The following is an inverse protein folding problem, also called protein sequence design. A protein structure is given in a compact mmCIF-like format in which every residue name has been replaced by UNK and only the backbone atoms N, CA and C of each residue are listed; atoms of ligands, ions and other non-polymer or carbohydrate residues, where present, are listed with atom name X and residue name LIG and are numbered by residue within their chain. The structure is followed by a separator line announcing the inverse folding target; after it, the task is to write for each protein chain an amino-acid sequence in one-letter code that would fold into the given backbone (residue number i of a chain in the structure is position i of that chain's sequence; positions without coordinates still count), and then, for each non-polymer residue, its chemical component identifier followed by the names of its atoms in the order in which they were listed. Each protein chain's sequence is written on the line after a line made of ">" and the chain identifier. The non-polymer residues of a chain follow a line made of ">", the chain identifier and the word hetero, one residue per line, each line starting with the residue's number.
data_IF_971882678306
#
_entry.id   IF_971882678306
#
_cell.length_a   1.000
_cell.length_b   1.000
_cell.length_c   1.000
_cell.angle_alpha   90.00
_cell.angle_beta   90.00
_cell.angle_gamma   90.00
#
_symmetry.space_group_name_H-M   'P 1'
#
loop_
_entity.id
_entity.type
_entity.pdbx_description
1 polymer ?
#
# COMPACT_ATOMS: atom_id res chain seq x y z
N UNK A 1 18.91 -15.59 -10.37
CA UNK A 1 18.07 -14.86 -9.49
C UNK A 1 18.97 -14.55 -8.50
N UNK A 2 18.71 -13.69 -7.84
CA UNK A 2 19.22 -12.86 -6.64
C UNK A 2 19.40 -12.98 -5.84
N UNK A 3 20.50 -13.74 -4.56
CA UNK A 3 20.39 -13.96 -3.34
C UNK A 3 19.68 -12.93 -2.41
N UNK A 4 18.88 -14.04 -1.71
CA UNK A 4 17.97 -12.77 -0.72
C UNK A 4 18.73 -11.37 -0.19
N UNK A 5 20.38 -11.77 0.56
CA UNK A 5 21.10 -10.99 1.21
C UNK A 5 21.78 -9.58 0.08
N UNK A 6 21.16 -10.02 -1.26
CA UNK A 6 21.57 -8.64 -2.14
C UNK A 6 19.98 -8.06 -2.54
N UNK A 7 19.21 -8.69 -2.67
CA UNK A 7 18.28 -8.25 -3.12
C UNK A 7 17.55 -6.30 -2.21
N UNK A 8 17.96 -6.00 -1.72
CA UNK A 8 17.65 -4.61 -0.78
C UNK A 8 18.67 -3.61 -1.88
N UNK A 9 20.13 -4.06 -1.50
CA UNK A 9 21.16 -3.50 -2.86
C UNK A 9 20.66 -3.71 -4.21
N UNK A 10 19.90 -4.62 -4.74
CA UNK A 10 19.63 -4.31 -5.74
C UNK A 10 18.41 -3.53 -6.50
N UNK A 11 17.24 -3.75 -5.22
CA UNK A 11 16.11 -3.08 -5.16
C UNK A 11 16.65 -1.28 -5.60
N UNK A 12 17.16 -0.93 -4.06
CA UNK A 12 18.12 0.48 -4.39
C UNK A 12 18.24 0.90 -5.93
N UNK A 13 19.30 0.07 -6.36
CA UNK A 13 20.75 -0.01 -7.55
C UNK A 13 19.57 0.48 -9.23
N UNK A 14 18.42 -0.24 -8.79
CA UNK A 14 17.26 -0.24 -9.56
C UNK A 14 16.17 0.69 -9.79
N UNK A 15 15.98 1.39 -8.85
CA UNK A 15 15.56 2.57 -8.58
C UNK A 15 16.06 3.61 -8.92
N UNK A 16 17.32 3.85 -8.50
CA UNK A 16 18.38 4.67 -8.92
C UNK A 16 18.51 4.98 -10.86
N UNK A 17 19.09 3.79 -10.91
CA UNK A 17 18.89 3.63 -12.54
C UNK A 17 17.54 3.77 -13.74
N UNK A 18 16.50 3.76 -12.93
CA UNK A 18 15.07 4.03 -13.09
C UNK A 18 14.59 5.84 -12.84
N UNK A 19 15.20 6.14 -12.12
CA UNK A 19 15.08 8.02 -11.73
C UNK A 19 15.79 8.47 -13.10
N UNK A 20 17.00 7.58 -13.19
CA UNK A 20 18.32 8.10 -13.83
C UNK A 20 17.74 8.43 -15.02
N UNK A 21 17.15 7.34 -15.77
CA UNK A 21 16.80 7.13 -17.14
C UNK A 21 15.42 7.73 -17.32
N UNK A 22 14.20 8.00 -16.26
CA UNK A 22 13.41 9.06 -16.28
C UNK A 22 13.81 10.28 -16.21
N UNK A 23 14.88 11.02 -16.10
CA UNK A 23 15.53 12.14 -16.29
C UNK A 23 16.22 12.25 -17.41
N UNK A 24 15.93 11.32 -18.17
CA UNK A 24 16.66 11.47 -19.80
C UNK A 24 18.42 11.66 -19.77
N UNK A 25 19.00 10.70 -18.34
CA UNK A 25 20.32 10.51 -18.69
C UNK A 25 20.36 9.62 -19.41
N UNK A 26 21.90 9.37 -19.57
CA UNK A 26 22.67 8.21 -20.19
C UNK A 26 23.19 7.07 -18.88
N UNK A 27 22.89 6.14 -18.64
CA UNK A 27 23.17 4.99 -17.80
C UNK A 27 24.36 3.96 -18.27
N UNK A 28 25.22 4.17 -17.95
CA UNK A 28 26.35 2.97 -17.77
C UNK A 28 26.73 2.69 -15.96
N UNK A 29 26.04 1.13 -16.30
CA UNK A 29 26.56 0.78 -15.11
C UNK A 29 26.94 -0.89 -15.10
N UNK A 30 28.40 -1.46 -14.23
CA UNK A 30 28.86 -2.54 -14.24
C UNK A 30 28.60 -3.53 -13.04
N UNK A 31 27.67 -3.71 -12.59
CA UNK A 31 27.16 -4.47 -11.51
C UNK A 31 26.17 -5.52 -11.35
N UNK A 32 25.27 -5.45 -10.72
CA UNK A 32 23.72 -6.61 -10.92
C UNK A 32 23.25 -6.22 -12.38
N UNK A 33 23.29 -5.13 -12.79
CA UNK A 33 22.66 -4.54 -14.20
C UNK A 33 24.07 -4.49 -15.10
N UNK A 34 23.82 -5.02 -16.08
CA UNK A 34 24.77 -4.24 -17.16
C UNK A 34 24.33 -3.27 -18.24
N UNK A 35 24.57 -2.15 -17.84
CA UNK A 35 24.11 -1.24 -18.88
C UNK A 35 25.11 -0.28 -19.61
N UNK A 36 25.03 0.15 -20.75
CA UNK A 36 26.00 0.60 -21.21
C UNK A 36 25.56 1.90 -22.29
N UNK A 37 25.83 3.10 -21.94
CA UNK A 37 24.76 4.21 -22.44
C UNK A 37 23.38 4.04 -22.66
N UNK A 38 22.70 2.77 -21.84
CA UNK A 38 21.64 2.93 -21.69
C UNK A 38 20.71 4.97 -21.51
N UNK A 39 19.78 4.48 -22.45
CA UNK A 39 19.06 5.84 -22.89
C UNK A 39 17.59 4.97 -22.78
N UNK A 40 15.98 6.33 -22.22
CA UNK A 40 15.00 5.97 -22.90
C UNK A 40 14.63 7.20 -23.74
N UNK A 41 13.50 6.86 -24.33
CA UNK A 41 12.84 7.49 -25.17
C UNK A 41 11.41 7.03 -25.64
N UNK A 42 10.21 8.13 -25.48
CA UNK A 42 10.21 9.40 -24.68
C UNK A 42 10.56 9.26 -23.53
N UNK A 43 10.94 10.03 -22.53
CA UNK A 43 11.14 10.05 -21.13
C UNK A 43 10.06 10.97 -20.87
N UNK A 44 9.48 10.41 -19.59
CA UNK A 44 7.83 11.26 -18.73
C UNK A 44 8.29 12.19 -19.26
N UNK A 45 6.90 12.61 -19.59
CA UNK A 45 6.69 14.55 -19.27
C UNK A 45 6.28 15.05 -17.96
N UNK A 46 6.43 14.42 -16.96
CA UNK A 46 6.88 14.57 -15.53
C UNK A 46 7.15 13.93 -14.81
N UNK A 47 7.51 14.53 -13.59
CA UNK A 47 7.96 13.20 -12.32
C UNK A 47 7.12 12.03 -12.19
N UNK A 48 8.02 10.73 -12.09
CA UNK A 48 6.98 9.70 -11.76
C UNK A 48 7.49 9.62 -9.62
N UNK A 49 6.32 9.34 -9.64
CA UNK A 49 5.82 9.23 -8.05
C UNK A 49 6.31 7.57 -7.65
N UNK A 50 7.29 7.36 -6.70
CA UNK A 50 7.32 6.44 -6.51
C UNK A 50 7.03 5.37 -5.04
N UNK A 51 6.01 5.02 -5.12
CA UNK A 51 5.67 4.50 -3.97
C UNK A 51 6.17 2.84 -3.34
N UNK A 52 6.43 2.69 -2.20
CA UNK A 52 7.49 1.76 -2.13
C UNK A 52 6.18 0.67 -1.04
N UNK A 53 5.86 -0.61 -1.20
CA UNK A 53 5.41 -1.42 -0.44
C UNK A 53 6.34 -2.07 0.73
N UNK A 54 6.23 -1.90 1.46
CA UNK A 54 6.80 -2.49 3.06
C UNK A 54 5.93 -2.72 4.68
N UNK A 55 6.67 -3.47 4.76
CA UNK A 55 6.35 -4.10 6.03
C UNK A 55 7.11 -4.71 7.33
N UNK A 56 8.55 -5.24 6.72
CA UNK A 56 10.10 -5.19 7.76
C UNK A 56 9.69 -3.67 8.24
N UNK A 57 10.35 -3.50 9.56
CA UNK A 57 10.81 -2.00 9.82
C UNK A 57 12.24 -1.80 8.86
N UNK A 58 12.88 -2.59 8.86
CA UNK A 58 14.56 -2.12 7.45
C UNK A 58 13.79 -1.85 6.43
N UNK A 59 12.81 -2.35 5.86
CA UNK A 59 12.13 -2.04 4.77
C UNK A 59 11.34 -0.70 4.97
N UNK A 60 10.56 -0.48 5.68
CA UNK A 60 9.50 0.78 5.94
C UNK A 60 11.13 1.74 5.95
N UNK A 61 12.01 1.73 6.82
CA UNK A 61 13.21 2.70 6.94
C UNK A 61 13.17 2.99 5.23
N UNK A 62 13.79 2.24 4.61
CA UNK A 62 14.14 2.26 3.04
C UNK A 62 13.17 3.36 2.40
N UNK A 63 11.66 2.61 2.54
CA UNK A 63 10.44 3.83 1.95
C UNK A 63 10.49 5.14 2.28
N UNK A 64 10.97 5.37 3.73
CA UNK A 64 11.31 6.74 4.21
C UNK A 64 12.22 7.06 3.45
N UNK A 65 13.26 6.60 3.45
CA UNK A 65 13.85 7.24 2.66
C UNK A 65 14.62 7.46 1.36
N UNK A 66 14.16 6.39 0.11
CA UNK A 66 14.44 6.76 -1.19
C UNK A 66 12.48 6.86 -1.76
N UNK A 67 11.35 6.75 -1.33
CA UNK A 67 10.37 6.50 -1.30
C UNK A 67 9.67 8.06 -1.79
N UNK A 68 9.15 8.27 -2.61
CA UNK A 68 7.87 9.41 -2.08
C UNK A 68 6.29 9.01 -1.59
N UNK A 69 6.35 7.73 -1.49
CA UNK A 69 4.99 7.82 -0.75
C UNK A 69 5.12 5.75 -0.31
N UNK A 70 4.97 5.64 1.04
CA UNK A 70 5.06 4.61 2.23
C UNK A 70 3.64 3.73 1.62
N UNK A 71 3.50 2.59 0.94
CA UNK A 71 2.01 1.46 0.92
C UNK A 71 1.99 0.40 2.20
N UNK A 72 1.35 0.62 2.98
CA UNK A 72 0.87 -0.52 3.96
C UNK A 72 0.42 -1.39 3.51
N UNK A 73 0.84 -2.86 4.25
CA UNK A 73 0.19 -3.95 3.97
C UNK A 73 -0.87 -4.37 4.10
N UNK A 74 -1.81 -5.21 3.39
CA UNK A 74 -3.67 -5.48 3.45
C UNK A 74 -3.56 -6.05 5.23
N UNK A 75 -2.54 -6.75 5.11
CA UNK A 75 -2.63 -8.10 6.56
C UNK A 75 -2.59 -7.91 7.89
N UNK A 76 -2.73 -6.48 8.24
CA UNK A 76 -1.93 -5.76 9.28
C UNK A 76 -3.26 -5.03 10.51
N UNK A 77 -3.61 -6.00 11.29
CA UNK A 77 -4.40 -5.30 12.19
C UNK A 77 -4.11 -4.11 13.02
N UNK A 78 -5.36 -3.56 13.89
CA UNK A 78 -5.09 -2.02 13.54
C UNK A 78 -3.62 -1.50 14.75
N UNK A 79 -3.58 -2.78 15.66
CA UNK A 79 -2.15 -2.35 16.19
C UNK A 79 -0.92 -2.63 15.72
N UNK A 80 -0.87 -3.13 14.33
CA UNK A 80 0.14 -3.70 13.96
C UNK A 80 0.46 -2.13 13.11
N UNK A 81 -0.85 -1.52 12.60
CA UNK A 81 -0.87 -0.62 11.76
C UNK A 81 -0.11 0.43 12.27
N UNK A 82 -0.59 0.88 13.65
CA UNK A 82 -0.29 1.55 14.07
C UNK A 82 1.60 1.64 14.46
N UNK A 83 1.76 0.42 15.29
CA UNK A 83 3.08 0.47 15.40
C UNK A 83 3.61 0.48 14.08
N UNK A 84 3.63 0.22 12.33
CA UNK A 84 4.24 0.23 11.36
C UNK A 84 4.35 1.87 10.95
N UNK A 85 3.26 2.62 11.61
CA UNK A 85 2.79 3.62 11.20
C UNK A 85 4.12 4.77 12.15
N UNK A 86 4.57 4.36 13.34
CA UNK A 86 5.38 4.59 14.26
C UNK A 86 6.78 4.46 13.80
N UNK A 87 7.40 3.18 13.23
CA UNK A 87 8.53 3.52 12.66
C UNK A 87 8.89 4.25 11.63
N UNK A 88 7.60 4.39 10.43
CA UNK A 88 7.76 5.02 9.36
C UNK A 88 8.08 6.66 10.14
N UNK A 89 6.66 6.90 10.78
CA UNK A 89 7.13 8.21 11.33
C UNK A 89 8.82 8.71 12.13
N UNK A 90 9.07 7.41 12.65
CA UNK A 90 10.58 7.64 12.79
C UNK A 90 11.77 7.83 12.28
N UNK A 91 11.40 6.98 10.86
CA UNK A 91 12.87 7.12 10.11
C UNK A 91 12.52 8.13 9.18
N UNK A 92 11.46 8.73 8.75
CA UNK A 92 11.27 10.33 8.36
C UNK A 92 12.03 11.01 9.08
N UNK A 93 12.18 11.21 10.65
CA UNK A 93 12.71 12.21 11.55
C UNK A 93 14.25 11.88 11.11
N UNK A 94 14.65 10.93 11.48
CA UNK A 94 16.27 9.93 10.89
C UNK A 94 16.68 10.08 9.67
N UNK A 95 16.06 10.59 8.43
CA UNK A 95 16.25 10.37 7.06
C UNK A 95 16.26 12.31 6.94
N UNK A 96 15.50 12.78 8.00
CA UNK A 96 15.45 14.07 7.93
C UNK A 96 14.22 14.53 6.51
N UNK A 97 13.61 13.83 6.36
CA UNK A 97 12.50 14.01 4.87
C UNK A 97 11.05 14.41 5.37
N UNK A 98 10.32 15.29 4.72
CA UNK A 98 9.48 15.93 5.23
C UNK A 98 8.37 14.80 5.42
N UNK A 99 7.54 14.71 6.14
CA UNK A 99 6.05 14.15 5.79
C UNK A 99 5.44 13.92 4.54
N UNK A 100 5.29 12.99 3.91
CA UNK A 100 4.64 13.01 2.68
C UNK A 100 3.12 13.39 2.58
N UNK A 101 2.32 13.83 1.55
CA UNK A 101 0.88 14.57 1.97
C UNK A 101 0.08 12.96 1.92
N UNK A 102 0.77 12.08 1.35
CA UNK A 102 0.37 10.66 1.45
C UNK A 102 1.03 9.76 1.92
N UNK A 103 0.34 8.63 2.34
CA UNK A 103 0.89 7.79 3.78
C UNK A 103 -0.29 6.34 2.96
N UNK A 104 -0.35 5.54 2.23
CA UNK A 104 -1.65 4.57 1.90
C UNK A 104 -1.44 3.39 2.90
N UNK A 105 -2.42 2.94 3.28
CA UNK A 105 -2.24 1.82 3.81
C UNK A 105 -3.35 0.63 2.68
N UNK A 106 -3.18 -0.43 2.41
CA UNK A 106 -4.16 -1.06 1.26
C UNK A 106 -5.08 -1.73 2.29
N UNK A 107 -6.58 -2.05 1.85
CA UNK A 107 -7.28 -2.98 2.65
C UNK A 107 -8.50 -3.98 1.36
N UNK A 108 -8.41 -5.50 2.14
CA UNK A 108 -9.39 -5.70 1.57
C UNK A 108 -10.63 -5.43 1.98
N UNK A 109 -11.18 -5.33 1.10
CA UNK A 109 -12.89 -4.69 1.52
C UNK A 109 -14.43 -5.32 0.67
N UNK A 110 -15.30 -5.04 1.53
CA UNK A 110 -16.46 -5.91 1.20
C UNK A 110 -17.98 -4.65 1.87
N UNK A 111 -17.95 -3.73 1.44
CA UNK A 111 -19.27 -2.88 1.67
C UNK A 111 -20.08 -3.63 1.52
N UNK A 112 -20.96 -4.37 2.42
CA UNK A 112 -22.15 -5.11 2.13
C UNK A 112 -23.68 -4.19 2.38
N UNK A 113 -24.66 -4.73 1.94
CA UNK A 113 -25.70 -3.44 1.77
C UNK A 113 -26.42 -3.39 2.87
N UNK A 114 -26.13 -5.22 3.85
CA UNK A 114 -26.82 -4.80 4.90
C UNK A 114 -25.85 -5.08 6.33
N UNK A 115 -25.51 -5.42 8.00
CA UNK A 115 -24.92 -5.84 8.75
C UNK A 115 -25.37 -7.20 8.83
N UNK A 116 -26.18 -7.95 8.26
CA UNK A 116 -26.73 -9.27 8.26
C UNK A 116 -25.82 -9.86 7.06
N UNK A 117 -25.75 -9.03 5.92
CA UNK A 117 -25.07 -9.87 4.34
C UNK A 117 -23.41 -9.64 5.35
N UNK A 118 -22.88 -8.43 5.65
CA UNK A 118 -21.49 -8.62 6.57
C UNK A 118 -21.28 -9.29 7.49
N UNK A 119 -22.04 -9.86 7.99
CA UNK A 119 -21.52 -10.71 9.06
C UNK A 119 -21.79 -12.16 8.62
N UNK A 120 -23.06 -12.66 7.60
CA UNK A 120 -22.66 -13.50 6.63
C UNK A 120 -21.18 -14.13 5.97
N UNK A 121 -20.72 -12.89 5.54
CA UNK A 121 -19.46 -12.86 4.72
C UNK A 121 -18.22 -13.02 6.18
N UNK A 122 -18.71 -12.63 7.33
CA UNK A 122 -17.53 -12.47 8.44
C UNK A 122 -17.37 -13.82 8.76
N UNK A 123 -18.64 -14.71 8.73
CA UNK A 123 -18.66 -16.31 9.39
C UNK A 123 -18.09 -17.25 8.14
N UNK A 124 -17.95 -16.91 6.79
CA UNK A 124 -17.57 -17.46 5.93
C UNK A 124 -16.44 -17.35 6.16
N UNK A 125 -15.64 -16.36 6.18
CA UNK A 125 -14.65 -16.16 6.41
C UNK A 125 -13.85 -16.60 6.94
N UNK A 126 -14.25 -16.59 8.75
CA UNK A 126 -13.85 -17.26 9.98
C UNK A 126 -14.26 -18.66 9.09
N UNK A 127 -14.64 -19.36 9.03
CA UNK A 127 -14.69 -20.16 8.75
C UNK A 127 -13.72 -21.24 7.63
N UNK A 128 -13.33 -20.78 6.65
CA UNK A 128 -12.68 -20.51 5.11
C UNK A 128 -11.32 -20.17 5.27
N UNK A 129 -10.75 -19.19 6.32
CA UNK A 129 -9.87 -18.11 6.41
C UNK A 129 -10.12 -17.54 4.82
N UNK A 130 -9.06 -16.62 4.71
CA UNK A 130 -8.86 -15.66 4.08
C UNK A 130 -7.54 -15.37 3.95
N UNK A 131 -6.48 -15.84 2.60
CA UNK A 131 -5.10 -15.50 1.82
C UNK A 131 -4.36 -15.45 3.18
N UNK A 132 -4.60 -16.38 4.55
CA UNK A 132 -3.70 -16.32 5.83
C UNK A 132 -3.69 -15.04 6.42
N UNK A 133 -4.34 -14.10 6.19
CA UNK A 133 -4.51 -12.85 6.92
C UNK A 133 -5.99 -12.68 8.05
N UNK A 134 -5.32 -12.09 9.70
CA UNK A 134 -6.38 -12.03 10.55
C UNK A 134 -7.54 -11.28 10.28
N UNK A 135 -8.21 -12.24 10.44
CA UNK A 135 -9.83 -11.55 9.80
C UNK A 135 -10.55 -10.17 9.93
N UNK A 136 -9.85 -9.76 11.64
CA UNK A 136 -9.23 -8.66 11.81
C UNK A 136 -8.91 -7.18 10.99
N UNK A 137 -8.19 -7.43 10.08
CA UNK A 137 -7.34 -6.60 8.90
C UNK A 137 -8.32 -6.52 7.78
N UNK A 138 -9.65 -7.15 7.54
CA UNK A 138 -10.23 -7.25 6.57
C UNK A 138 -11.46 -6.18 6.87
N UNK A 139 -11.60 -5.26 5.85
CA UNK A 139 -12.66 -4.22 6.02
C UNK A 139 -14.17 -4.74 5.32
N UNK A 140 -15.07 -5.08 6.57
CA UNK A 140 -16.40 -5.65 6.06
C UNK A 140 -17.71 -4.78 6.90
N UNK A 141 -18.46 -4.20 6.32
CA UNK A 141 -19.41 -3.64 6.90
C UNK A 141 -20.35 -3.28 5.61
N UNK A 142 -21.88 -2.43 6.18
CA UNK A 142 -22.37 -1.78 5.53
C UNK A 142 -21.47 -0.14 5.52
N UNK A 143 -22.34 0.98 4.75
CA UNK A 143 -21.30 2.01 4.71
C UNK A 143 -20.81 2.44 5.73
N UNK A 144 -21.80 2.86 6.83
CA UNK A 144 -20.99 3.26 7.83
C UNK A 144 -20.14 3.12 8.37
N UNK A 145 -20.29 1.13 8.77
CA UNK A 145 -19.32 0.31 9.22
C UNK A 145 -18.40 0.98 8.37
N UNK A 146 -18.04 0.83 7.06
CA UNK A 146 -16.86 0.40 6.82
C UNK A 146 -16.16 2.46 7.00
N UNK A 147 -17.11 3.26 7.02
CA UNK A 147 -16.20 4.63 6.94
C UNK A 147 -15.77 5.01 7.86
N UNK A 148 -16.41 3.92 8.88
CA UNK A 148 -15.78 4.31 10.69
C UNK A 148 -14.55 3.58 10.65
N UNK A 149 -14.24 2.35 9.89
CA UNK A 149 -12.88 1.90 9.89
C UNK A 149 -11.95 2.30 9.00
N UNK A 150 -12.27 2.96 8.32
CA UNK A 150 -11.61 4.45 6.99
C UNK A 150 -11.20 5.30 8.46
N UNK A 151 -12.31 5.96 8.72
CA UNK A 151 -11.66 7.24 9.80
C UNK A 151 -10.99 6.56 10.63
N UNK A 152 -10.76 5.37 11.42
CA UNK A 152 -9.95 4.99 12.38
C UNK A 152 -8.64 4.64 11.68
N UNK A 153 -8.74 3.91 10.60
CA UNK A 153 -6.80 4.35 9.89
C UNK A 153 -6.48 5.57 9.93
N UNK A 154 -7.71 6.51 8.96
CA UNK A 154 -6.85 7.95 8.98
C UNK A 154 -6.35 8.52 10.60
N UNK A 155 -7.08 8.54 12.00
CA UNK A 155 -6.74 8.33 13.08
C UNK A 155 -4.65 8.03 13.56
N UNK A 156 -4.70 7.05 12.62
CA UNK A 156 -3.51 6.58 13.10
C UNK A 156 -2.00 7.75 12.05
N UNK A 157 -2.97 8.11 10.89
CA UNK A 157 -1.78 8.83 10.46
C UNK A 157 -2.24 8.44 8.88
N UNK A 158 -2.71 7.31 8.45
CA UNK A 158 -3.42 6.88 6.67
C UNK A 158 -3.79 7.70 6.36
N UNK A 159 -3.55 8.59 5.26
CA UNK A 159 -4.11 9.31 4.30
C UNK A 159 -5.19 8.95 3.20
N UNK A 160 -4.17 7.94 2.48
CA UNK A 160 -5.25 6.84 1.84
C UNK A 160 -5.48 5.22 1.84
N UNK A 161 -6.41 5.05 1.61
CA UNK A 161 -6.46 3.61 1.10
C UNK A 161 -6.93 2.85 0.27
N UNK A 162 -5.76 2.58 0.16
CA UNK A 162 -6.22 1.11 -1.51
C UNK A 162 -6.71 -0.17 -1.16
N UNK A 163 -8.14 0.29 -1.73
CA UNK A 163 -8.93 -0.90 -1.81
C UNK A 163 -8.86 -2.10 -2.71
N UNK A 164 -9.11 -3.17 -2.19
CA UNK A 164 -9.03 -4.73 -3.30
C UNK A 164 -10.43 -5.34 -2.75
N UNK A 165 -11.64 -5.41 -3.60
CA UNK A 165 -12.87 -6.20 -3.08
C UNK A 165 -12.20 -7.68 -2.74
N UNK A 166 -12.74 -8.38 -1.57
CA UNK A 166 -12.31 -9.69 -1.22
C UNK A 166 -13.75 -10.72 -1.46
N UNK A 167 -14.85 -9.76 -2.29
CA UNK A 167 -15.55 -10.92 -2.24
C UNK A 167 -15.63 -11.81 -3.38
N UNK A 168 -16.10 -13.33 -3.70
CA UNK A 168 -14.97 -13.91 -4.93
C UNK A 168 -16.23 -14.18 -5.68
N UNK A 169 -17.68 -13.74 -5.77
CA UNK A 169 -18.53 -13.85 -6.74
C UNK A 169 -18.10 -12.21 -7.40
N UNK A 170 -18.48 -11.96 -8.75
CA UNK A 170 -18.49 -10.85 -9.71
C UNK A 170 -18.99 -9.90 -9.22
N UNK A 171 -20.58 -10.18 -9.25
CA UNK A 171 -21.27 -9.66 -9.17
C UNK A 171 -21.42 -9.17 -7.57
N UNK A 172 -21.22 -9.45 -6.69
CA UNK A 172 -21.32 -8.60 -5.24
C UNK A 172 -20.12 -7.87 -4.97
N UNK A 173 -19.08 -8.14 -5.75
CA UNK A 173 -17.70 -7.50 -5.83
C UNK A 173 -18.01 -6.24 -6.48
N UNK A 174 -18.95 -5.80 -7.84
CA UNK A 174 -19.31 -4.44 -8.49
C UNK A 174 -20.18 -4.38 -7.29
N UNK A 175 -20.74 -4.17 -6.95
CA UNK A 175 -21.80 -4.06 -5.83
C UNK A 175 -21.53 -3.27 -4.81
N UNK A 176 -20.47 -4.07 -4.07
CA UNK A 176 -19.68 -3.20 -3.09
C UNK A 176 -18.96 -2.44 -3.27
N UNK A 177 -18.41 -2.27 -4.75
CA UNK A 177 -17.40 -1.23 -5.25
C UNK A 177 -18.42 -0.11 -5.80
N UNK A 178 -19.66 -0.18 -5.84
CA UNK A 178 -20.83 1.24 -6.25
C UNK A 178 -20.76 1.34 -4.98
N UNK A 179 -21.24 0.85 -3.59
CA UNK A 179 -21.21 1.23 -2.43
C UNK A 179 -20.60 1.81 -2.14
N UNK A 180 -19.14 1.81 -2.38
CA UNK A 180 -18.10 2.80 -1.59
C UNK A 180 -18.30 4.45 -2.12
N UNK A 181 -19.36 4.53 -3.18
CA UNK A 181 -19.85 5.92 -3.23
C UNK A 181 -20.59 6.56 -1.39
N UNK A 182 -20.91 5.93 -1.38
CA UNK A 182 -21.93 6.25 -0.06
C UNK A 182 -20.64 6.10 1.37
N UNK A 183 -20.05 5.60 1.26
CA UNK A 183 -19.12 5.61 2.17
C UNK A 183 -17.83 7.00 2.37
N UNK A 184 -17.52 6.96 0.94
CA UNK A 184 -16.91 8.55 0.57
C UNK A 184 -17.86 9.44 1.10
N UNK A 185 -19.21 9.59 0.68
CA UNK A 185 -20.01 10.78 1.20
C UNK A 185 -19.81 10.91 2.74
N UNK A 186 -20.26 9.84 3.39
CA UNK A 186 -19.97 10.08 4.57
C UNK A 186 -18.10 10.28 5.72
N UNK A 187 -17.62 10.40 4.61
CA UNK A 187 -16.11 10.47 5.07
C UNK A 187 -16.10 12.19 4.41
N UNK A 188 -16.57 12.69 4.17
CA UNK A 188 -16.82 14.03 3.38
C UNK A 188 -16.92 15.45 4.57
#
# INVERSE_FOLDING_TARGET
>A
GTEQKHRAKAFEQSLEVMQALWAGEKVSLDGHWKLENAQISPTPPQNIEVWIGASADVAIDRAARIGDVWLAGPGLVRAEAERQMDVYQAALTIHQKPGPETIAIRRDIFVAASAGEADALKKQIASRGYRGFNPEALVIGDAESVARQFADLGSLGYTDVIVRNLHPDYQQAILSTERLAQVIEILS
#
